data_IF_935841171311
#
_entry.id   IF_935841171311
#
_cell.length_a   1.000
_cell.length_b   1.000
_cell.length_c   1.000
_cell.angle_alpha   90.00
_cell.angle_beta   90.00
_cell.angle_gamma   90.00
#
_symmetry.space_group_name_H-M   'P 1'
#
loop_
_entity.id
_entity.type
_entity.pdbx_description
1 polymer ?
#
# COMPACT_ATOMS: atom_id res chain seq x y z
N UNK A 1 -12.11 -29.44 7.37
CA UNK A 1 -10.65 -29.40 7.08
C UNK A 1 -9.87 -28.50 5.98
N UNK A 2 -9.77 -27.15 7.00
CA UNK A 2 -8.64 -26.15 6.31
C UNK A 2 -7.68 -26.80 5.38
N UNK A 3 -7.41 -26.52 4.46
CA UNK A 3 -6.61 -26.32 3.23
C UNK A 3 -5.20 -25.84 4.11
N UNK A 4 -4.19 -26.83 4.40
CA UNK A 4 -3.11 -25.50 4.56
C UNK A 4 -2.16 -25.21 3.76
N UNK A 5 -2.05 -24.06 2.95
CA UNK A 5 -2.03 -23.61 1.92
C UNK A 5 -0.64 -23.25 2.11
N UNK A 6 0.28 -23.68 2.07
CA UNK A 6 1.94 -23.54 2.32
C UNK A 6 2.26 -22.01 1.79
N UNK A 7 2.98 -20.81 2.53
CA UNK A 7 3.56 -19.68 2.27
C UNK A 7 3.62 -19.86 0.97
N UNK A 8 2.94 -19.13 0.38
CA UNK A 8 3.73 -18.87 -1.23
C UNK A 8 5.26 -18.66 -1.50
N UNK A 9 5.81 -19.76 -1.81
CA UNK A 9 6.96 -19.68 -2.07
C UNK A 9 7.88 -18.35 -2.58
N UNK A 10 8.75 -17.97 -1.61
CA UNK A 10 9.60 -16.42 -2.07
C UNK A 10 10.20 -15.78 -3.29
N UNK A 11 9.78 -16.84 -4.55
CA UNK A 11 9.91 -17.05 -5.72
C UNK A 11 8.90 -16.29 -6.66
N UNK A 12 7.25 -16.46 -6.07
CA UNK A 12 6.27 -15.45 -7.07
C UNK A 12 6.97 -14.03 -7.21
N UNK A 13 6.74 -13.98 -8.61
CA UNK A 13 6.97 -13.27 -9.44
C UNK A 13 6.58 -11.66 -8.89
N UNK A 14 5.23 -11.81 -8.50
CA UNK A 14 4.18 -10.49 -8.26
C UNK A 14 4.82 -10.08 -6.54
N UNK A 15 5.73 -10.54 -5.60
CA UNK A 15 6.28 -10.35 -4.69
C UNK A 15 6.97 -9.23 -4.31
N UNK A 16 8.29 -8.73 -5.54
CA UNK A 16 8.65 -7.40 -5.79
C UNK A 16 7.84 -6.71 -6.03
N UNK A 17 6.71 -6.41 -6.82
CA UNK A 17 5.68 -5.39 -7.31
C UNK A 17 4.72 -4.89 -6.07
N UNK A 18 4.00 -6.03 -5.51
CA UNK A 18 3.10 -6.23 -4.25
C UNK A 18 4.01 -5.09 -3.10
N UNK A 19 5.51 -5.60 -2.67
CA UNK A 19 6.23 -5.19 -2.06
C UNK A 19 6.34 -3.48 -2.09
N UNK A 20 6.73 -3.05 -3.10
CA UNK A 20 6.53 -1.91 -3.76
C UNK A 20 5.65 -0.93 -3.85
N UNK A 21 4.17 -1.49 -4.15
CA UNK A 21 3.01 -1.06 -4.17
C UNK A 21 2.60 -0.77 -2.45
N UNK A 22 3.18 -1.62 -1.40
CA UNK A 22 2.61 -1.69 -0.07
C UNK A 22 3.66 -0.79 0.84
N UNK A 23 4.71 -0.27 -0.05
CA UNK A 23 5.93 0.98 1.03
C UNK A 23 5.11 2.00 -0.08
N UNK A 24 4.84 2.04 -0.86
CA UNK A 24 3.73 3.74 -1.79
C UNK A 24 2.79 3.40 -0.73
N UNK A 25 1.90 2.80 -0.60
CA UNK A 25 0.76 3.29 0.04
C UNK A 25 0.82 3.28 1.97
N UNK A 26 1.92 2.48 2.17
CA UNK A 26 2.23 3.06 3.80
C UNK A 26 3.13 4.20 3.91
N UNK A 27 3.80 4.96 3.10
CA UNK A 27 4.52 6.25 3.16
C UNK A 27 2.87 7.10 3.00
N UNK A 28 1.93 7.08 2.36
CA UNK A 28 0.82 8.28 2.00
C UNK A 28 0.06 7.79 3.14
N UNK A 29 -0.12 6.66 3.83
CA UNK A 29 -0.80 6.34 4.80
C UNK A 29 -0.29 7.27 6.39
N UNK A 30 1.48 6.52 6.62
CA UNK A 30 2.15 7.76 7.42
C UNK A 30 1.29 9.07 7.63
N UNK A 31 1.51 9.88 6.57
CA UNK A 31 1.26 11.56 6.33
C UNK A 31 -0.01 11.58 7.02
N UNK A 32 -1.27 10.60 6.44
CA UNK A 32 -2.44 10.78 7.04
C UNK A 32 -2.50 10.36 8.53
N UNK A 33 -1.32 9.65 9.62
CA UNK A 33 -1.66 9.19 10.53
C UNK A 33 -2.96 9.58 11.49
N UNK A 34 -3.28 10.73 11.75
CA UNK A 34 -4.87 11.29 12.45
C UNK A 34 -5.71 11.18 11.40
N UNK A 35 -5.49 10.93 10.61
CA UNK A 35 -7.22 10.96 9.22
C UNK A 35 -6.83 12.85 8.89
N UNK A 36 -5.99 13.36 9.33
CA UNK A 36 -5.67 14.84 9.62
C UNK A 36 -5.04 15.44 8.14
N UNK A 37 -5.45 14.56 6.95
CA UNK A 37 -5.13 14.96 5.63
C UNK A 37 -4.98 16.61 5.09
N UNK A 38 -6.72 17.24 6.04
CA UNK A 38 -6.76 18.40 5.85
C UNK A 38 -5.99 19.70 6.26
N UNK A 39 -4.70 19.24 7.21
CA UNK A 39 -3.49 20.30 7.67
C UNK A 39 -2.68 20.70 6.46
N UNK A 40 -2.01 18.94 5.94
CA UNK A 40 -1.17 19.05 4.95
C UNK A 40 -1.07 19.27 3.66
N UNK A 41 -2.30 18.76 3.27
CA UNK A 41 -2.61 18.38 1.90
C UNK A 41 -2.04 16.90 1.47
N UNK A 42 -1.57 16.21 2.32
CA UNK A 42 -0.73 14.96 1.79
C UNK A 42 -2.24 14.08 2.82
N UNK A 43 -1.22 12.78 2.31
CA UNK A 43 -2.44 11.94 2.75
C UNK A 43 -2.92 10.80 1.77
N UNK A 44 -4.09 9.79 1.67
CA UNK A 44 -5.23 9.57 1.48
C UNK A 44 -6.55 10.62 0.10
N UNK A 45 -6.62 10.82 -0.80
CA UNK A 45 -7.86 11.53 -0.93
C UNK A 45 -8.77 11.17 -0.09
N UNK A 46 -10.16 12.04 0.59
CA UNK A 46 -11.68 11.52 1.05
C UNK A 46 -11.91 10.23 1.06
N UNK A 47 -12.48 10.22 -0.08
CA UNK A 47 -12.73 9.04 -0.78
C UNK A 47 -12.10 7.77 -1.01
N UNK A 48 -10.37 7.85 -0.90
CA UNK A 48 -9.54 7.01 -0.69
C UNK A 48 -9.23 6.68 0.25
N UNK A 49 -9.19 7.28 1.77
CA UNK A 49 -8.56 7.17 2.88
C UNK A 49 -8.88 5.99 3.89
N UNK A 50 -10.27 5.47 3.94
CA UNK A 50 -10.50 4.02 4.36
C UNK A 50 -9.98 3.24 3.80
N UNK A 51 -10.16 3.15 2.12
CA UNK A 51 -9.97 1.95 1.59
C UNK A 51 -7.78 1.97 1.80
N UNK A 52 -7.59 3.24 1.52
CA UNK A 52 -6.06 3.44 1.26
C UNK A 52 -5.73 3.08 2.22
N UNK A 53 -5.77 3.07 3.92
CA UNK A 53 -5.27 2.79 4.93
C UNK A 53 -5.34 1.39 5.56
N UNK A 54 -6.85 0.89 4.44
CA UNK A 54 -7.20 -0.74 4.69
C UNK A 54 -6.03 -1.61 4.24
N UNK A 55 -5.64 -0.89 2.93
CA UNK A 55 -4.85 -1.59 2.05
C UNK A 55 -3.29 -1.67 2.48
N UNK A 56 -3.07 -0.59 3.33
CA UNK A 56 -1.66 -0.39 3.66
C UNK A 56 -1.74 -1.03 4.72
N UNK A 57 -2.27 -1.23 5.67
CA UNK A 57 -2.09 -2.49 6.49
C UNK A 57 -1.96 -3.98 6.11
N UNK A 58 -2.39 -4.39 5.30
CA UNK A 58 -2.48 -5.70 4.56
C UNK A 58 -0.42 -6.13 4.85
N UNK A 59 -0.41 -7.34 4.76
CA UNK A 59 0.69 -7.81 4.67
C UNK A 59 1.02 -8.62 3.23
N UNK A 60 2.18 -8.63 2.82
CA UNK A 60 2.51 -8.92 2.15
C UNK A 60 2.14 -10.33 1.13
N UNK A 61 2.18 -11.27 2.25
CA UNK A 61 1.20 -12.88 1.98
C UNK A 61 0.04 -12.83 1.45
N UNK A 62 -0.95 -11.84 1.79
CA UNK A 62 -2.19 -11.56 2.03
C UNK A 62 -2.36 -10.85 0.39
N UNK A 63 -1.85 -9.91 0.25
CA UNK A 63 -1.86 -9.20 -0.84
C UNK A 63 -1.71 -10.18 -1.78
N UNK A 64 -0.64 -10.99 -2.30
CA UNK A 64 -0.47 -11.55 -3.12
C UNK A 64 -1.05 -13.01 -3.59
N UNK A 65 -1.69 -13.84 -2.25
CA UNK A 65 -2.63 -14.96 -2.36
C UNK A 65 -4.11 -14.32 -3.05
N UNK A 66 -4.09 -13.28 -3.06
CA UNK A 66 -5.32 -12.68 -3.97
C UNK A 66 -5.26 -12.21 -4.95
N UNK A 67 -6.01 -12.57 -6.11
CA UNK A 67 -5.36 -11.58 -7.05
C UNK A 67 -6.10 -10.15 -7.28
N UNK A 68 -7.21 -10.13 -7.20
CA UNK A 68 -8.25 -8.56 -6.45
C UNK A 68 -7.30 -7.97 -5.80
N UNK A 69 -7.20 -8.39 -4.47
CA UNK A 69 -6.33 -7.47 -3.85
C UNK A 69 -5.16 -6.77 -4.21
N UNK A 70 -4.09 -8.11 -4.91
CA UNK A 70 -3.27 -7.39 -5.36
C UNK A 70 -3.58 -6.52 -6.85
N UNK A 71 -4.47 -6.60 -7.42
CA UNK A 71 -4.72 -5.39 -8.71
C UNK A 71 -4.82 -4.05 -7.74
N UNK A 72 -5.88 -3.93 -6.95
CA UNK A 72 -6.45 -3.23 -6.53
C UNK A 72 -4.97 -2.19 -5.60
N UNK A 73 -4.54 -3.40 -4.44
CA UNK A 73 -3.34 -2.47 -4.56
C UNK A 73 -2.37 -1.78 -5.36
N UNK A 74 -1.93 -2.19 -6.44
CA UNK A 74 -1.35 -1.86 -7.89
C UNK A 74 -2.06 -0.79 -8.23
N UNK A 75 -2.80 -0.97 -8.89
CA UNK A 75 -4.09 0.45 -8.50
C UNK A 75 -4.05 1.79 -7.84
N UNK A 76 -3.72 1.59 -6.59
CA UNK A 76 -3.49 2.41 -5.92
C UNK A 76 -2.63 2.80 -5.52
N UNK A 77 -1.71 2.20 -5.67
CA UNK A 77 -0.14 2.44 -5.35
C UNK A 77 0.28 3.43 -6.59
N UNK A 78 -0.30 3.03 -8.03
CA UNK A 78 0.57 4.11 -8.96
C UNK A 78 -0.62 5.51 -9.20
N UNK A 79 -1.89 5.48 -8.46
CA UNK A 79 -2.10 6.75 -8.21
C UNK A 79 -1.85 7.91 -7.36
N UNK A 80 -1.16 6.69 -6.24
CA UNK A 80 -0.37 7.76 -5.03
C UNK A 80 1.60 7.91 -5.28
N UNK A 81 1.96 7.22 -5.99
CA UNK A 81 3.16 7.05 -6.37
C UNK A 81 4.09 8.38 -6.75
N UNK A 82 3.45 9.27 -6.59
CA UNK A 82 4.26 10.86 -7.23
C UNK A 82 4.41 11.14 -5.65
N UNK A 83 2.96 10.90 -4.88
CA UNK A 83 3.18 11.90 -3.37
C UNK A 83 4.49 10.81 -2.36
N UNK A 84 4.44 9.63 -2.94
CA UNK A 84 5.40 8.67 -1.70
C UNK A 84 6.68 9.16 -2.54
N UNK A 85 7.06 9.51 -3.60
CA UNK A 85 8.23 9.80 -4.10
C UNK A 85 8.67 11.21 -3.75
N UNK A 86 7.76 12.28 -3.60
CA UNK A 86 8.10 13.61 -2.99
C UNK A 86 8.39 13.80 -1.22
N UNK A 87 7.57 12.70 -0.75
CA UNK A 87 7.91 12.34 0.46
C UNK A 87 9.15 11.96 1.11
N UNK A 88 9.04 10.88 0.17
CA UNK A 88 10.79 10.10 0.19
C UNK A 88 11.69 11.28 -0.21
N UNK A 89 11.47 11.96 -0.84
CA UNK A 89 12.54 12.98 -1.15
C UNK A 89 13.13 14.37 0.00
N UNK A 90 12.05 14.92 0.27
CA UNK A 90 11.63 15.29 1.52
C UNK A 90 12.14 14.67 2.53
N UNK A 91 12.15 13.97 2.72
CA UNK A 91 12.52 12.91 4.19
C UNK A 91 14.37 13.10 4.69
N UNK A 92 15.28 13.55 3.62
CA UNK A 92 16.19 12.99 3.16
C UNK A 92 16.87 15.18 3.37
N UNK A 93 16.25 15.70 3.13
CA UNK A 93 16.23 17.65 3.99
C UNK A 93 16.55 17.57 4.96
#
# INVERSE_FOLDING_TARGET
MGKFDPPPRGDDPRYPKAREALLVLGAVAAEDADHAKNRNGRGFSKADSTKGHALAALSLVVVVRNPSTYAEVLSMAARYRRQASRIAQGAFL
#
